data_IF_051298583597
#
_entry.id   IF_051298583597
#
_cell.length_a   1.000
_cell.length_b   1.000
_cell.length_c   1.000
_cell.angle_alpha   90.00
_cell.angle_beta   90.00
_cell.angle_gamma   90.00
#
_symmetry.space_group_name_H-M   'P 1'
#
loop_
_entity.id
_entity.type
_entity.pdbx_description
1 polymer ?
#
# COMPACT_ATOMS: atom_id res chain seq x y z
N UNK A 1 6.30 -2.34 -12.56
CA UNK A 1 5.46 -3.45 -12.09
C UNK A 1 5.74 -4.92 -12.00
N UNK A 2 5.79 -5.84 -11.72
CA UNK A 2 5.89 -7.16 -11.74
C UNK A 2 4.53 -8.19 -11.39
N UNK A 3 4.67 -9.24 -12.42
CA UNK A 3 3.70 -10.58 -12.15
C UNK A 3 4.14 -10.77 -10.62
N UNK A 4 4.51 -10.47 -9.56
CA UNK A 4 4.78 -11.03 -8.25
C UNK A 4 3.79 -9.92 -7.54
N UNK A 5 3.83 -8.81 -7.83
CA UNK A 5 3.10 -7.66 -6.85
C UNK A 5 1.93 -7.43 -7.10
N UNK A 6 1.09 -8.08 -7.99
CA UNK A 6 -0.30 -8.68 -8.05
C UNK A 6 -1.06 -9.64 -8.06
N UNK A 7 0.51 -11.07 -8.55
CA UNK A 7 -0.44 -12.20 -8.78
C UNK A 7 -1.05 -12.99 -10.06
N UNK A 8 -1.84 -11.58 -10.43
CA UNK A 8 -2.75 -11.90 -11.64
C UNK A 8 -2.02 -11.37 -13.53
N UNK A 9 -2.32 -12.31 -14.11
CA UNK A 9 -1.64 -11.86 -15.23
C UNK A 9 -2.92 -11.02 -16.29
N UNK A 10 -2.62 -9.84 -16.23
CA UNK A 10 -3.87 -9.05 -17.09
C UNK A 10 -3.71 -7.46 -16.38
N UNK A 11 -3.69 -7.68 -14.74
CA UNK A 11 -4.16 -6.63 -13.95
C UNK A 11 -3.45 -5.55 -14.78
N UNK A 12 -2.12 -5.56 -15.73
CA UNK A 12 -1.77 -4.43 -16.57
C UNK A 12 -2.96 -3.72 -17.42
N UNK A 13 -3.28 -4.88 -18.42
CA UNK A 13 -4.29 -4.53 -19.31
C UNK A 13 -5.10 -3.68 -18.62
N UNK A 14 -6.31 -4.09 -17.28
CA UNK A 14 -7.15 -3.08 -16.61
C UNK A 14 -7.04 -2.01 -16.02
N UNK A 15 -5.73 -2.24 -15.63
CA UNK A 15 -5.20 -0.49 -15.08
C UNK A 15 -5.00 0.51 -16.53
N UNK A 16 -4.35 -0.24 -17.55
CA UNK A 16 -4.08 1.18 -18.81
C UNK A 16 -5.64 0.79 -19.14
N UNK A 17 -6.54 0.08 -19.04
CA UNK A 17 -8.17 0.23 -19.80
C UNK A 17 -8.84 1.38 -19.03
N UNK A 18 -8.65 1.43 -17.45
CA UNK A 18 -8.94 2.10 -16.73
C UNK A 18 -9.02 3.84 -16.72
N UNK A 19 -7.57 3.44 -16.93
CA UNK A 19 -6.90 5.17 -17.44
C UNK A 19 -7.34 5.72 -18.77
N UNK A 20 -7.61 4.65 -19.93
CA UNK A 20 -7.69 4.89 -21.26
C UNK A 20 -9.29 5.19 -21.38
N UNK A 21 -10.22 5.25 -20.56
CA UNK A 21 -11.77 4.79 -20.63
C UNK A 21 -12.13 6.33 -19.68
N UNK A 22 -10.91 6.74 -18.64
CA UNK A 22 -10.89 7.75 -18.17
C UNK A 22 -10.36 9.36 -18.95
N UNK A 23 -10.03 8.75 -19.60
CA UNK A 23 -9.32 10.05 -21.00
C UNK A 23 -8.03 10.01 -20.67
N UNK A 24 -7.49 9.60 -19.99
CA UNK A 24 -6.02 9.38 -20.16
C UNK A 24 -5.05 8.62 -20.91
N UNK A 25 -4.54 8.85 -21.64
CA UNK A 25 -3.36 8.23 -22.67
C UNK A 25 -2.27 7.32 -21.80
N UNK A 26 -2.52 6.40 -21.61
CA UNK A 26 -1.23 5.57 -21.07
C UNK A 26 0.24 5.30 -22.17
N UNK A 27 1.31 6.63 -22.17
CA UNK A 27 2.63 6.33 -22.75
C UNK A 27 3.04 4.95 -22.97
N UNK A 28 3.45 4.61 -21.91
CA UNK A 28 3.86 3.74 -21.56
C UNK A 28 3.66 2.46 -20.13
N UNK A 29 4.44 1.36 -20.53
CA UNK A 29 4.02 0.71 -18.67
C UNK A 29 5.55 0.35 -18.76
N UNK A 30 5.90 0.17 -17.96
CA UNK A 30 8.01 -0.71 -17.40
C UNK A 30 7.31 -1.94 -16.54
N UNK A 31 6.42 -2.89 -17.67
CA UNK A 31 6.26 -3.94 -17.62
C UNK A 31 6.76 -5.21 -18.38
N UNK A 32 6.65 -6.49 -18.17
CA UNK A 32 6.82 -7.34 -18.90
C UNK A 32 6.04 -7.26 -20.47
N UNK A 33 6.34 -7.46 -21.65
CA UNK A 33 5.98 -6.95 -22.63
C UNK A 33 6.29 -5.64 -23.33
N UNK A 34 6.54 -4.95 -23.17
CA UNK A 34 6.68 -3.85 -23.95
C UNK A 34 8.38 -3.66 -24.61
N UNK A 35 8.51 -2.91 -25.91
CA UNK A 35 9.26 -2.76 -26.71
C UNK A 35 10.10 -1.82 -25.75
N UNK A 36 11.62 -1.81 -26.38
CA UNK A 36 12.22 -1.01 -26.01
C UNK A 36 11.73 0.55 -26.27
N UNK A 37 11.47 0.70 -27.51
CA UNK A 37 10.47 1.80 -28.24
C UNK A 37 9.97 2.64 -27.76
N UNK A 38 9.09 1.67 -26.90
CA UNK A 38 7.98 2.38 -25.81
C UNK A 38 8.46 2.92 -25.09
N UNK A 39 9.56 2.23 -24.46
CA UNK A 39 11.02 2.78 -22.95
C UNK A 39 11.24 3.63 -23.17
N UNK A 40 11.70 4.32 -24.54
CA UNK A 40 12.45 5.18 -25.02
C UNK A 40 11.13 6.38 -25.45
N UNK A 41 10.36 6.23 -25.34
CA UNK A 41 8.94 7.04 -25.67
C UNK A 41 8.27 7.57 -24.45
N UNK A 42 8.61 6.73 -23.04
CA UNK A 42 8.59 7.18 -21.68
C UNK A 42 8.59 8.74 -21.58
N UNK A 43 9.90 9.12 -21.83
CA UNK A 43 10.02 10.25 -21.41
C UNK A 43 9.32 11.39 -22.12
N UNK A 44 8.10 10.91 -22.95
CA UNK A 44 7.35 12.15 -23.49
C UNK A 44 6.20 12.61 -22.59
N UNK A 45 5.91 11.39 -21.27
CA UNK A 45 4.90 11.30 -20.27
C UNK A 45 5.00 12.50 -19.51
N UNK A 46 3.88 13.00 -19.12
CA UNK A 46 3.89 13.98 -18.11
C UNK A 46 3.54 14.11 -16.88
N UNK A 47 3.71 12.99 -16.24
CA UNK A 47 3.53 11.69 -14.65
C UNK A 47 3.65 10.46 -15.04
N UNK A 48 4.65 9.83 -14.15
CA UNK A 48 4.59 8.63 -14.03
C UNK A 48 3.97 8.25 -12.99
N UNK A 49 2.93 7.20 -12.81
CA UNK A 49 1.90 6.17 -11.90
C UNK A 49 2.35 5.26 -11.51
N UNK A 50 2.95 4.99 -9.94
CA UNK A 50 3.71 4.12 -9.42
C UNK A 50 3.40 3.37 -8.62
N UNK A 51 2.32 2.35 -8.98
CA UNK A 51 1.31 1.11 -8.77
C UNK A 51 2.08 0.05 -7.86
N UNK A 52 3.50 0.06 -8.01
CA UNK A 52 4.11 -0.87 -6.62
C UNK A 52 5.18 -0.35 -6.17
N UNK A 53 5.79 -0.55 -5.10
CA UNK A 53 7.07 -0.08 -4.53
C UNK A 53 8.55 -0.67 -5.73
N UNK A 54 7.77 -1.40 -6.51
CA UNK A 54 9.01 -2.11 -7.49
C UNK A 54 9.66 -0.55 -8.72
N UNK A 55 8.17 0.06 -8.77
CA UNK A 55 8.57 1.52 -9.44
C UNK A 55 9.36 2.37 -8.87
N UNK A 56 9.34 2.79 -7.97
CA UNK A 56 9.78 3.89 -7.06
C UNK A 56 11.28 4.23 -7.83
N UNK A 57 12.28 3.63 -7.96
CA UNK A 57 13.35 4.05 -8.03
C UNK A 57 13.51 4.83 -9.34
N UNK A 58 12.60 3.55 -10.49
CA UNK A 58 12.48 4.38 -12.17
C UNK A 58 12.04 5.90 -12.25
N UNK A 59 11.02 5.85 -11.31
CA UNK A 59 9.60 6.81 -11.19
C UNK A 59 10.80 8.24 -10.65
N UNK A 60 12.22 7.88 -9.46
CA UNK A 60 12.66 9.04 -9.03
C UNK A 60 14.05 9.47 -10.13
N UNK A 61 14.30 8.27 -10.68
CA UNK A 61 15.62 8.66 -11.90
C UNK A 61 14.53 9.37 -13.36
N UNK A 62 13.43 9.06 -13.45
CA UNK A 62 12.52 9.99 -14.63
C UNK A 62 12.53 11.47 -13.91
N UNK A 63 12.39 11.37 -12.82
CA UNK A 63 11.93 12.66 -12.57
C UNK A 63 13.11 13.52 -11.98
N UNK A 64 14.58 12.74 -11.93
CA UNK A 64 15.66 13.59 -11.35
C UNK A 64 16.34 13.89 -12.94
N UNK A 65 16.06 13.00 -13.84
CA UNK A 65 16.60 12.93 -15.41
C UNK A 65 15.64 13.91 -16.33
N UNK A 66 14.77 13.55 -16.27
CA UNK A 66 14.15 14.00 -17.22
C UNK A 66 12.41 15.06 -16.78
N UNK A 67 12.29 15.46 -15.45
CA UNK A 67 12.08 16.32 -14.83
C UNK A 67 10.63 15.84 -14.90
N UNK A 68 10.10 14.74 -14.93
CA UNK A 68 8.39 13.98 -14.90
C UNK A 68 8.43 13.72 -13.66
N UNK A 69 7.56 14.54 -13.06
CA UNK A 69 7.22 13.90 -11.75
C UNK A 69 6.19 12.63 -11.70
N UNK A 70 6.25 12.27 -10.59
CA UNK A 70 5.82 10.88 -10.32
C UNK A 70 4.65 10.97 -8.91
N UNK A 71 3.59 10.27 -9.30
CA UNK A 71 2.76 9.83 -7.87
C UNK A 71 2.20 8.03 -7.36
N UNK A 72 2.42 8.26 -6.52
CA UNK A 72 2.10 6.60 -5.97
C UNK A 72 0.86 6.84 -5.60
N UNK A 73 0.43 5.11 -5.98
CA UNK A 73 -0.60 4.79 -6.09
C UNK A 73 -1.07 3.54 -6.65
N UNK A 74 -2.20 2.52 -6.19
CA UNK A 74 -2.52 1.49 -6.81
C UNK A 74 -3.69 1.55 -7.45
N UNK A 75 -4.31 1.46 -8.30
CA UNK A 75 -6.16 1.34 -8.60
C UNK A 75 -6.34 0.32 -7.89
N UNK A 76 -7.49 0.27 -6.94
CA UNK A 76 -8.27 -0.82 -6.13
C UNK A 76 -9.66 -0.22 -6.16
N UNK A 77 -10.41 -1.42 -6.26
CA UNK A 77 -12.18 -1.65 -6.46
C UNK A 77 -12.69 -1.16 -7.88
N UNK A 78 -12.82 0.10 -7.65
CA UNK A 78 -13.56 0.80 -8.77
C UNK A 78 -12.31 1.69 -9.53
N UNK A 79 -11.13 1.72 -8.93
CA UNK A 79 -10.06 2.78 -9.24
C UNK A 79 -10.60 4.39 -9.14
N UNK A 80 -11.59 5.05 -8.36
CA UNK A 80 -11.85 5.98 -8.47
C UNK A 80 -10.79 7.19 -7.67
N UNK A 81 -10.58 6.56 -6.67
CA UNK A 81 -9.15 7.06 -6.10
C UNK A 81 -8.21 7.58 -6.09
N UNK A 82 -7.55 6.37 -6.99
CA UNK A 82 -6.17 6.88 -7.66
C UNK A 82 -6.51 7.99 -9.22
N UNK A 83 -7.48 7.83 -9.98
CA UNK A 83 -7.79 8.54 -10.77
C UNK A 83 -8.19 9.65 -10.62
N UNK A 84 -8.98 9.90 -9.45
CA UNK A 84 -8.98 11.63 -9.02
C UNK A 84 -7.47 12.31 -8.48
N UNK A 85 -6.78 11.36 -7.79
CA UNK A 85 -5.19 11.99 -7.54
C UNK A 85 -4.89 11.96 -8.89
N UNK A 86 -5.01 11.49 -9.86
CA UNK A 86 -3.89 11.50 -11.32
C UNK A 86 -4.48 12.79 -11.86
N UNK A 87 -5.91 13.02 -12.24
CA UNK A 87 -6.33 13.94 -12.92
C UNK A 87 -6.10 15.29 -11.88
N UNK A 88 -6.21 15.39 -10.54
CA UNK A 88 -5.77 16.64 -10.06
C UNK A 88 -4.46 16.62 -10.03
N UNK A 89 -3.15 15.79 -10.60
CA UNK A 89 -2.27 16.07 -10.45
C UNK A 89 -1.80 16.81 -12.13
N UNK A 90 -2.62 15.71 -13.14
CA UNK A 90 -2.20 15.95 -14.39
C UNK A 90 -2.58 17.88 -14.77
N UNK A 91 -3.85 18.44 -14.22
CA UNK A 91 -4.34 19.26 -14.14
C UNK A 91 -3.26 20.78 -13.49
N UNK A 92 -2.86 20.41 -11.94
CA UNK A 92 -1.72 21.07 -11.28
C UNK A 92 -0.74 21.14 -12.53
N UNK A 93 -0.20 20.57 -13.28
CA UNK A 93 0.91 20.30 -13.68
C UNK A 93 2.10 20.39 -12.29
N UNK A 94 1.91 19.62 -11.02
CA UNK A 94 2.76 19.50 -9.72
C UNK A 94 2.00 18.21 -9.99
N UNK A 95 2.87 17.09 -9.44
CA UNK A 95 2.17 15.74 -8.17
C UNK A 95 2.05 16.22 -7.40
N UNK A 96 0.49 16.00 -7.09
CA UNK A 96 0.01 16.10 -5.81
C UNK A 96 0.72 15.89 -4.74
N UNK A 97 1.50 16.63 -3.73
CA UNK A 97 2.07 16.24 -3.07
C UNK A 97 1.47 15.85 -1.80
N UNK A 98 1.42 14.35 -1.86
CA UNK A 98 0.63 13.80 -0.93
C UNK A 98 1.25 14.31 0.60
N UNK A 99 0.63 14.85 1.65
CA UNK A 99 0.42 15.34 3.11
C UNK A 99 1.97 14.75 3.71
N UNK A 100 3.08 14.61 3.14
CA UNK A 100 4.28 14.32 3.67
C UNK A 100 4.95 15.15 2.77
N UNK A 101 5.03 16.52 3.05
CA UNK A 101 5.84 17.81 2.86
C UNK A 101 7.62 17.48 2.25
N UNK A 102 7.86 17.84 1.13
CA UNK A 102 9.16 17.87 0.63
C UNK A 102 10.38 18.54 1.54
N UNK A 103 10.75 17.91 2.27
CA UNK A 103 11.92 18.23 2.84
C UNK A 103 13.25 17.55 2.88
N UNK A 104 13.56 19.06 2.09
CA UNK A 104 15.49 19.18 1.88
C UNK A 104 16.09 19.25 3.33
N UNK A 105 15.28 19.38 4.46
CA UNK A 105 15.80 19.47 5.70
C UNK A 105 15.68 18.86 6.71
N UNK A 106 15.30 17.54 6.44
CA UNK A 106 14.92 16.43 7.58
C UNK A 106 16.30 15.46 7.10
N UNK A 107 17.07 15.38 6.05
CA UNK A 107 18.06 14.11 6.28
C UNK A 107 18.73 14.35 7.53
N UNK A 108 18.87 15.14 8.32
CA UNK A 108 19.87 15.55 9.42
C UNK A 108 19.22 14.77 10.53
N UNK A 109 17.84 14.57 10.67
CA UNK A 109 17.18 13.94 11.88
C UNK A 109 16.91 12.81 11.82
N UNK A 110 17.12 11.94 10.97
CA UNK A 110 16.78 10.53 10.80
C UNK A 110 18.45 9.36 11.34
N UNK A 111 19.08 9.91 10.97
CA UNK A 111 20.85 9.67 11.97
C UNK A 111 20.96 8.93 13.15
N UNK A 112 20.11 9.92 13.34
CA UNK A 112 20.17 10.05 15.22
C UNK A 112 18.97 9.06 16.14
N UNK A 113 18.04 8.75 15.84
CA UNK A 113 16.94 7.72 16.08
C UNK A 113 17.10 6.44 16.07
N UNK A 114 18.24 5.67 15.67
CA UNK A 114 18.71 4.35 15.36
C UNK A 114 19.23 4.05 16.89
N UNK A 115 19.25 4.74 17.44
CA UNK A 115 20.19 4.30 19.12
C UNK A 115 19.52 4.58 20.11
N UNK A 116 17.72 3.56 20.24
CA UNK A 116 17.29 4.05 21.78
C UNK A 116 16.64 2.72 21.91
N UNK A 117 18.00 1.78 22.73
CA UNK A 117 17.98 0.49 23.17
C UNK A 117 17.64 1.25 24.44
N UNK A 118 16.51 0.41 24.94
CA UNK A 118 15.72 0.67 26.66
C UNK A 118 15.72 1.89 27.47
N UNK A 119 14.65 1.99 27.54
CA UNK A 119 13.93 3.00 28.57
C UNK A 119 12.83 2.28 29.30
N UNK A 120 12.52 1.70 30.31
CA UNK A 120 11.47 1.64 31.10
C UNK A 120 10.17 2.02 31.23
N UNK A 121 9.26 1.67 31.54
CA UNK A 121 7.77 1.69 31.72
C UNK A 121 7.71 4.28 32.68
N UNK A 122 6.82 4.53 32.27
CA UNK A 122 6.08 5.62 32.74
C UNK A 122 4.82 4.49 33.17
N UNK A 123 4.91 4.19 34.49
CA UNK A 123 3.80 3.67 35.57
C UNK A 123 3.15 5.32 35.74
N UNK A 124 1.97 5.20 35.71
CA UNK A 124 1.14 6.11 36.10
C UNK A 124 -0.43 6.46 35.22
N UNK A 125 -1.36 5.20 34.83
CA UNK A 125 -2.94 5.81 34.68
C UNK A 125 -3.64 4.80 35.07
N UNK A 126 -4.51 5.06 36.23
CA UNK A 126 -5.43 4.09 37.22
C UNK A 126 -6.50 3.67 36.51
N UNK A 127 -6.97 2.51 36.91
CA UNK A 127 -8.33 1.72 36.24
C UNK A 127 -9.17 2.70 36.01
N UNK A 128 -9.55 3.12 34.91
CA UNK A 128 -11.34 4.05 34.42
C UNK A 128 -11.06 4.56 33.27
N UNK A 129 -11.77 3.91 32.40
CA UNK A 129 -12.59 4.11 30.97
C UNK A 129 -12.46 3.32 30.12
N UNK A 130 -12.85 2.45 29.55
CA UNK A 130 -12.63 1.37 28.60
C UNK A 130 -13.40 2.62 27.40
N UNK A 131 -12.43 3.01 26.59
CA UNK A 131 -12.98 4.18 25.90
C UNK A 131 -13.06 2.40 24.61
N UNK A 132 -14.45 2.77 23.84
CA UNK A 132 -14.56 1.83 22.74
C UNK A 132 -13.35 1.44 21.88
N UNK A 133 -12.57 0.24 22.09
CA UNK A 133 -11.81 -0.21 21.23
C UNK A 133 -11.60 0.38 19.42
N UNK A 134 -11.17 1.41 19.98
CA UNK A 134 -10.98 1.91 18.33
C UNK A 134 -10.55 0.23 17.34
N UNK A 135 -11.46 0.42 16.58
CA UNK A 135 -11.65 -0.57 15.43
C UNK A 135 -10.73 -0.76 14.45
N UNK A 136 -9.39 -0.94 14.84
CA UNK A 136 -8.23 -0.60 13.90
C UNK A 136 -8.37 -2.02 13.22
N UNK A 137 -7.89 -2.09 11.81
CA UNK A 137 -7.28 -3.31 10.97
C UNK A 137 -6.31 -3.05 10.44
N UNK A 138 -4.93 -3.76 9.92
CA UNK A 138 -4.14 -4.36 9.86
C UNK A 138 -4.32 -4.59 8.35
N UNK A 139 -3.39 -3.81 7.09
CA UNK A 139 -3.28 -4.84 5.75
C UNK A 139 -1.97 -4.40 5.61
N UNK A 140 -1.26 -5.87 5.28
CA UNK A 140 -0.05 -5.54 5.38
C UNK A 140 0.30 -6.05 3.91
N UNK A 141 1.71 -6.08 3.48
CA UNK A 141 1.56 -6.19 2.23
C UNK A 141 2.98 -5.32 0.74
N UNK A 142 2.39 -4.85 0.05
CA UNK A 142 3.78 -3.74 -0.37
C UNK A 142 3.26 -2.56 0.29
N UNK A 143 3.89 -1.22 0.05
CA UNK A 143 3.56 -0.22 0.93
C UNK A 143 2.75 0.64 0.29
N UNK A 144 2.77 0.22 -1.10
CA UNK A 144 1.42 1.08 -2.25
C UNK A 144 0.64 0.50 -2.19
N UNK A 145 0.55 -0.75 -2.35
CA UNK A 145 -0.84 -1.28 -2.69
C UNK A 145 -1.50 -1.54 -1.18
N UNK A 146 -0.66 -1.63 0.07
CA UNK A 146 -1.36 -1.78 1.26
C UNK A 146 -2.47 -0.92 1.37
N UNK A 147 -1.41 0.56 1.31
CA UNK A 147 -1.97 1.96 1.49
C UNK A 147 -3.35 2.52 0.82
N UNK A 148 -2.96 1.96 -0.68
CA UNK A 148 -4.12 2.32 -1.36
C UNK A 148 -5.47 1.45 -1.05
N UNK A 149 -5.43 0.46 -0.64
CA UNK A 149 -6.26 -0.52 0.10
C UNK A 149 -7.08 -0.11 1.62
N UNK A 150 -6.04 0.78 1.97
CA UNK A 150 -6.48 1.56 3.64
C UNK A 150 -7.57 2.80 2.45
N UNK A 151 -7.41 3.42 1.85
CA UNK A 151 -7.52 4.59 1.74
C UNK A 151 -8.92 4.22 0.48
N UNK A 152 -8.82 3.19 0.15
CA UNK A 152 -10.23 3.05 -0.42
C UNK A 152 -11.18 2.30 0.92
N UNK A 153 -10.60 1.77 1.63
CA UNK A 153 -11.50 0.93 2.62
C UNK A 153 -11.82 1.72 3.46
N UNK A 154 -11.14 3.14 4.18
CA UNK A 154 -11.69 4.15 4.53
C UNK A 154 -12.16 5.03 4.16
N UNK A 155 -13.13 5.13 2.91
CA UNK A 155 -13.50 6.41 2.46
C UNK A 155 -15.02 4.85 1.94
N UNK A 156 -14.98 3.35 2.17
CA UNK A 156 -15.50 2.45 2.27
C UNK A 156 -16.92 2.34 4.18
N UNK A 157 -15.71 2.40 4.73
CA UNK A 157 -15.91 2.19 6.13
C UNK A 157 -15.23 3.29 7.47
N UNK A 158 -16.05 4.56 7.13
CA UNK A 158 -15.48 6.11 7.65
C UNK A 158 -15.81 5.70 9.45
N UNK A 159 -15.75 4.83 10.01
CA UNK A 159 -15.73 4.13 11.12
C UNK A 159 -14.69 2.98 11.51
N UNK A 160 -13.86 2.72 11.12
CA UNK A 160 -12.82 1.89 10.56
C UNK A 160 -11.77 2.71 10.50
N UNK A 161 -10.17 2.27 11.72
CA UNK A 161 -8.99 3.07 11.04
C UNK A 161 -8.66 1.80 10.47
N UNK A 162 -7.37 2.17 9.04
CA UNK A 162 -6.81 1.13 8.64
C UNK A 162 -5.36 1.60 8.55
N UNK A 163 -4.27 0.67 8.92
CA UNK A 163 -2.78 0.73 9.21
C UNK A 163 -1.95 0.14 8.21
N UNK A 164 -1.72 0.80 7.66
CA UNK A 164 -0.88 0.10 5.92
C UNK A 164 0.29 -0.56 6.58
N UNK A 165 1.00 -1.80 6.46
CA UNK A 165 2.09 -2.81 7.20
C UNK A 165 2.75 -2.93 5.86
N UNK A 166 4.00 -2.71 5.77
CA UNK A 166 4.85 -2.97 4.14
C UNK A 166 5.69 -4.35 5.01
N UNK A 167 5.65 -5.36 4.45
CA UNK A 167 6.77 -6.46 4.90
C UNK A 167 7.72 -6.65 3.50
N UNK A 168 7.74 -5.72 2.59
CA UNK A 168 8.79 -5.56 1.83
C UNK A 168 10.00 -4.55 1.92
N UNK A 169 10.69 -4.28 1.22
CA UNK A 169 11.22 -2.42 1.17
C UNK A 169 9.84 -1.49 1.56
N UNK A 170 10.97 -0.55 2.14
CA UNK A 170 9.66 0.69 3.06
C UNK A 170 10.53 1.94 2.16
N UNK A 171 9.80 2.97 2.07
CA UNK A 171 10.58 4.48 1.47
C UNK A 171 9.85 5.39 2.46
N UNK A 172 10.60 5.63 3.12
CA UNK A 172 10.51 6.77 4.50
C UNK A 172 9.50 8.11 3.53
N UNK A 173 9.83 8.29 2.47
CA UNK A 173 9.63 9.37 1.64
C UNK A 173 8.04 9.11 1.36
N UNK A 174 7.54 8.17 1.10
CA UNK A 174 6.42 7.78 0.48
C UNK A 174 5.23 6.92 2.04
N UNK A 175 5.96 6.99 3.08
CA UNK A 175 5.39 6.78 4.49
C UNK A 175 4.51 7.66 4.91
N UNK A 176 3.29 7.78 5.22
CA UNK A 176 2.13 7.94 5.62
C UNK A 176 2.23 8.39 7.22
N UNK A 177 1.59 9.05 8.35
CA UNK A 177 2.01 9.23 9.94
C UNK A 177 0.83 7.69 10.16
N UNK A 178 1.58 6.67 10.95
CA UNK A 178 0.36 5.61 11.05
C UNK A 178 1.01 4.37 10.42
N UNK A 179 1.81 4.29 9.03
CA UNK A 179 2.59 3.24 8.39
C UNK A 179 3.68 2.29 8.95
N UNK A 180 3.58 1.48 8.98
CA UNK A 180 4.57 0.37 10.11
C UNK A 180 5.43 -0.44 8.90
N UNK A 181 6.14 -0.34 9.25
CA UNK A 181 7.70 -1.44 8.99
C UNK A 181 7.24 -2.43 9.36
N UNK A 182 7.56 -3.97 8.89
CA UNK A 182 7.46 -4.85 9.93
C UNK A 182 8.61 -5.42 9.14
N UNK A 183 9.71 -5.61 9.89
CA UNK A 183 11.15 -6.27 9.56
C UNK A 183 11.10 -7.64 9.04
N UNK A 184 10.65 -8.15 10.11
CA UNK A 184 10.95 -9.96 10.00
C UNK A 184 9.67 -10.15 10.62
N UNK A 185 9.67 -11.71 10.26
CA UNK A 185 8.59 -12.22 11.02
C UNK A 185 8.43 -12.38 12.50
N UNK A 186 9.79 -12.29 13.11
CA UNK A 186 9.44 -12.02 14.31
C UNK A 186 8.48 -10.84 15.13
N UNK A 187 8.75 -9.85 14.58
CA UNK A 187 8.51 -8.35 14.47
C UNK A 187 6.41 -8.87 14.02
N UNK A 188 6.75 -9.22 12.46
CA UNK A 188 4.85 -9.49 12.65
C UNK A 188 4.32 -10.64 13.32
N UNK A 189 4.68 -11.10 13.64
CA UNK A 189 4.07 -12.54 14.66
C UNK A 189 3.65 -11.23 16.15
N UNK A 190 4.69 -10.62 16.64
CA UNK A 190 4.49 -9.58 17.76
C UNK A 190 3.35 -8.81 17.48
N UNK A 191 3.10 -7.85 16.33
CA UNK A 191 2.19 -7.12 15.88
C UNK A 191 0.95 -7.67 15.67
N UNK A 192 0.84 -9.04 15.06
CA UNK A 192 -0.79 -9.11 15.34
C UNK A 192 -1.03 -10.34 15.90
N UNK A 193 -0.52 -10.76 17.36
CA UNK A 193 -0.41 -10.88 18.14
C UNK A 193 -0.92 -9.97 19.53
N UNK A 194 -0.55 -8.51 18.80
CA UNK A 194 -0.81 -7.69 19.97
C UNK A 194 -1.63 -7.17 20.88
N UNK A 195 -3.11 -7.49 19.81
CA UNK A 195 -4.48 -7.47 20.32
C UNK A 195 -4.81 -5.97 19.82
N UNK A 196 -4.31 -5.11 19.45
CA UNK A 196 -4.62 -3.81 19.12
C UNK A 196 -5.52 -3.55 17.49
N UNK A 197 -4.94 -5.18 16.75
CA UNK A 197 -5.98 -4.93 15.59
C UNK A 197 -7.46 -5.90 15.62
N UNK A 198 -8.29 -4.89 15.51
CA UNK A 198 -9.40 -6.15 15.68
C UNK A 198 -10.00 -6.77 14.05
N UNK A 199 -9.28 -6.62 13.31
CA UNK A 199 -9.15 -7.23 11.96
C UNK A 199 -7.58 -7.29 11.12
N UNK A 200 -7.48 -8.03 10.56
CA UNK A 200 -6.09 -8.49 9.60
C UNK A 200 -6.29 -8.83 8.10
N UNK A 201 -5.82 -7.63 7.16
CA UNK A 201 -5.82 -8.23 5.89
C UNK A 201 -4.38 -8.74 5.40
N UNK A 202 -3.93 -9.86 4.92
CA UNK A 202 -3.04 -10.66 4.73
C UNK A 202 -3.18 -11.20 3.86
N UNK A 203 -1.58 -12.08 3.05
CA UNK A 203 -1.48 -12.96 2.74
C UNK A 203 -2.00 -14.85 3.64
N UNK A 204 -2.61 -15.42 3.24
CA UNK A 204 -2.96 -16.55 4.04
C UNK A 204 -2.13 -17.22 4.86
N UNK A 205 -0.44 -17.03 4.53
CA UNK A 205 0.48 -17.43 5.52
C UNK A 205 0.30 -16.88 6.80
N UNK A 206 0.19 -14.99 6.55
CA UNK A 206 0.12 -14.86 7.69
C UNK A 206 -0.87 -15.24 9.09
N UNK A 207 -1.85 -15.92 8.75
CA UNK A 207 -2.43 -16.37 9.36
C UNK A 207 -2.22 -18.04 10.42
N UNK A 208 -1.07 -18.07 10.05
CA UNK A 208 -0.33 -19.16 10.74
C UNK A 208 0.56 -18.57 12.41
N UNK A 209 0.71 -17.08 11.69
CA UNK A 209 1.53 -16.78 12.76
C UNK A 209 0.66 -15.94 13.78
N UNK A 210 -0.65 -16.10 13.78
CA UNK A 210 -1.59 -15.91 15.03
C UNK A 210 -1.52 -16.97 15.83
N UNK A 211 -1.73 -16.53 17.47
CA UNK A 211 -1.89 -17.62 18.10
C UNK A 211 -3.60 -18.01 18.36
N UNK A 212 -3.65 -19.00 19.03
CA UNK A 212 -5.05 -19.15 19.25
C UNK A 212 -5.59 -18.01 19.82
N UNK A 213 -5.64 -17.37 21.04
CA UNK A 213 -5.61 -16.28 21.72
C UNK A 213 -6.13 -14.83 20.73
N UNK A 214 -5.23 -14.98 19.48
CA UNK A 214 -5.81 -13.48 18.83
C UNK A 214 -6.66 -13.93 17.35
N UNK A 215 -6.86 -15.84 17.31
CA UNK A 215 -7.90 -15.87 16.41
C UNK A 215 -8.87 -15.73 16.51
N UNK A 216 -9.71 -16.11 18.44
CA UNK A 216 -10.57 -15.56 18.82
C UNK A 216 -11.05 -14.04 18.62
N UNK A 217 -10.08 -13.27 19.03
CA UNK A 217 -10.04 -11.87 18.60
C UNK A 217 -10.30 -10.97 17.76
N UNK A 218 -9.54 -11.24 16.65
CA UNK A 218 -8.79 -10.90 15.46
C UNK A 218 -9.50 -11.37 14.40
N UNK A 219 -10.37 -10.84 13.67
CA UNK A 219 -10.74 -11.17 11.98
C UNK A 219 -9.49 -11.14 11.35
N UNK A 220 -9.27 -12.67 10.73
CA UNK A 220 -8.78 -12.64 9.15
C UNK A 220 -9.07 -12.48 7.81
N UNK A 221 -8.49 -11.77 7.14
CA UNK A 221 -9.13 -11.51 5.97
C UNK A 221 -8.17 -11.66 5.03
N UNK A 222 -8.06 -12.87 4.01
CA UNK A 222 -6.71 -13.15 3.42
C UNK A 222 -7.05 -12.76 1.95
N UNK A 223 -6.09 -12.24 1.82
CA UNK A 223 -5.41 -11.56 0.35
C UNK A 223 -4.06 -12.30 0.23
N UNK A 224 -4.38 -13.20 -1.10
CA UNK A 224 -3.84 -13.99 -1.36
C UNK A 224 -2.38 -12.89 -1.69
N UNK A 225 -0.90 -13.03 -1.66
CA UNK A 225 -0.15 -12.45 -2.28
C UNK A 225 1.38 -13.41 -2.63
N UNK A 226 1.68 -13.37 -4.02
CA UNK A 226 2.33 -14.76 -4.63
C UNK A 226 3.82 -14.08 -3.65
N UNK A 227 4.23 -12.72 -3.54
CA UNK A 227 5.57 -12.31 -3.14
C UNK A 227 5.47 -13.16 -1.78
N UNK A 228 4.58 -13.11 -1.11
CA UNK A 228 4.59 -13.52 0.23
C UNK A 228 4.98 -15.14 0.71
N UNK A 229 4.04 -15.45 0.30
CA UNK A 229 3.35 -16.99 0.20
C UNK A 229 4.60 -17.68 -0.97
N UNK A 230 5.09 -17.31 -1.91
CA UNK A 230 5.18 -18.32 -3.35
C UNK A 230 5.03 -18.96 -3.29
N UNK A 231 3.07 -18.86 -3.59
CA UNK A 231 2.19 -19.75 -3.94
C UNK A 231 1.35 -19.04 -5.17
N UNK A 232 1.19 -20.12 -6.53
CA UNK A 232 0.49 -19.19 -7.09
C UNK A 232 -0.82 -19.46 -7.42
N UNK A 233 -2.07 -18.87 -6.62
CA UNK A 233 -3.17 -18.54 -6.23
C UNK A 233 -3.79 -18.05 -7.81
N UNK A 234 -3.93 -18.69 -8.60
CA UNK A 234 -4.24 -18.22 -10.15
C UNK A 234 -5.63 -18.55 -10.42
N UNK A 235 -6.49 -18.88 -9.31
CA UNK A 235 -7.92 -19.31 -9.11
C UNK A 235 -8.66 -18.34 -8.00
N UNK A 236 -7.58 -18.22 -7.07
CA UNK A 236 -8.12 -17.73 -5.68
C UNK A 236 -7.55 -16.26 -5.17
N UNK A 237 -6.50 -15.64 -6.52
CA UNK A 237 -6.50 -14.52 -6.45
C UNK A 237 -7.56 -13.42 -6.86
N UNK A 238 -8.18 -12.63 -5.80
CA UNK A 238 -8.82 -11.42 -6.43
C UNK A 238 -7.77 -10.22 -6.95
N UNK A 239 -8.46 -10.01 -8.11
CA UNK A 239 -8.44 -8.93 -8.89
C UNK A 239 -8.38 -7.31 -8.29
N UNK A 240 -7.59 -6.67 -8.26
CA UNK A 240 -7.03 -5.70 -7.06
C UNK A 240 -8.04 -4.29 -7.82
N UNK A 241 -8.36 -4.37 -8.95
CA UNK A 241 -9.31 -3.79 -10.12
C UNK A 241 -10.64 -4.23 -10.19
N UNK A 242 -11.78 -4.22 -10.10
CA UNK A 242 -13.00 -4.69 -10.13
C UNK A 242 -13.98 -5.13 -9.00
N UNK A 243 -15.36 -5.28 -9.19
CA UNK A 243 -16.44 -5.79 -8.45
C UNK A 243 -15.53 -6.92 -7.24
N UNK A 244 -14.84 -7.80 -7.10
CA UNK A 244 -14.33 -8.62 -6.45
C UNK A 244 -13.73 -8.23 -5.19
N UNK A 245 -12.44 -6.74 -5.68
CA UNK A 245 -11.97 -6.19 -4.65
C UNK A 245 -12.63 -5.16 -4.17
N UNK A 246 -13.62 -4.54 -4.70
CA UNK A 246 -14.65 -3.81 -4.19
C UNK A 246 -15.68 -4.68 -3.00
N UNK A 247 -15.73 -5.68 -3.47
CA UNK A 247 -16.88 -6.94 -2.74
C UNK A 247 -16.23 -7.38 -1.58
N UNK A 248 -14.83 -7.40 -1.71
CA UNK A 248 -13.74 -7.83 -0.71
C UNK A 248 -13.60 -6.89 0.46
N UNK A 249 -13.55 -5.49 -0.03
CA UNK A 249 -13.25 -4.60 0.98
C UNK A 249 -14.68 -4.42 1.85
N UNK A 250 -16.14 -4.47 1.17
CA UNK A 250 -16.61 -4.41 1.97
C UNK A 250 -17.07 -4.92 2.87
N UNK A 251 -16.58 -6.19 2.68
CA UNK A 251 -16.65 -7.49 4.05
C UNK A 251 -15.59 -7.33 5.16
N UNK A 252 -14.62 -6.03 5.04
CA UNK A 252 -13.91 -5.89 6.11
C UNK A 252 -14.94 -5.23 6.84
N UNK A 253 -15.49 -5.86 8.31
CA UNK A 253 -16.20 -5.35 8.97
C UNK A 253 -15.42 -6.09 10.48
N UNK A 254 -15.88 -5.47 11.31
CA UNK A 254 -14.77 -5.67 12.54
C UNK A 254 -15.18 -4.66 13.94
#
# INVERSE_FOLDING_TARGET
MTPLDFGNKGVEKDFIRLFENAGITVNCSFSAGHSIEAIQNSVKSKLNVVVSQSGIEVAKFMEEKFGIPYLTGTPVGNGETLLLKVKAALESGKACEGEGGCCSEREKACEEEIACEGKTACEGAGPGSESPLSKKVLVAGDQIISRSICEEAERIHPGISFVSGTIFDFSGEEARTGDIFIRDESAFRKIVNSGEYAGIVADPLVEELLTDKAKKSTKFFALPNVAVSSKVYWNESINILGEEMSAFIAKITV
#
